data_IF_632826836692
#
_entry.id   IF_632826836692
#
_cell.length_a   1.000
_cell.length_b   1.000
_cell.length_c   1.000
_cell.angle_alpha   90.00
_cell.angle_beta   90.00
_cell.angle_gamma   90.00
#
_symmetry.space_group_name_H-M   'P 1'
#
loop_
_entity.id
_entity.type
_entity.pdbx_description
1 polymer ?
#
# COMPACT_ATOMS: atom_id res chain seq x y z
N UNK A 1 -40.07 12.21 -3.00
CA UNK A 1 -39.02 12.14 -1.90
C UNK A 1 -37.61 12.66 -2.21
N UNK A 2 -36.53 13.26 -1.26
CA UNK A 2 -35.69 14.06 -1.77
C UNK A 2 -34.42 13.25 -2.08
N UNK A 3 -34.13 13.60 -3.24
CA UNK A 3 -32.63 12.75 -3.53
C UNK A 3 -31.68 13.17 -2.65
N UNK A 4 -31.60 12.46 -1.39
CA UNK A 4 -29.89 12.72 -0.84
C UNK A 4 -28.84 12.96 -1.43
N UNK A 5 -28.36 14.06 -1.68
CA UNK A 5 -27.20 14.55 -2.17
C UNK A 5 -25.89 13.99 -1.74
N UNK A 6 -25.67 12.50 -1.77
CA UNK A 6 -24.58 11.73 -1.54
C UNK A 6 -23.74 12.35 -1.81
N UNK A 7 -22.59 12.82 -1.69
CA UNK A 7 -21.38 13.58 -1.70
C UNK A 7 -20.42 11.98 -2.41
N UNK A 8 -20.36 11.95 -3.45
CA UNK A 8 -19.60 10.95 -4.09
C UNK A 8 -18.11 11.56 -3.96
N UNK A 9 -16.95 10.65 -3.63
CA UNK A 9 -15.45 11.17 -3.02
C UNK A 9 -14.93 9.95 -4.49
N UNK A 10 -14.11 10.35 -5.28
CA UNK A 10 -13.18 9.48 -6.32
C UNK A 10 -11.73 9.08 -5.40
N UNK A 11 -11.81 7.99 -5.15
CA UNK A 11 -10.43 8.14 -4.47
C UNK A 11 -9.68 7.31 -5.57
N UNK A 12 -8.39 7.49 -5.82
CA UNK A 12 -7.63 6.34 -6.53
C UNK A 12 -6.53 5.81 -5.63
N UNK A 13 -6.88 5.03 -5.21
CA UNK A 13 -6.07 3.91 -4.30
C UNK A 13 -5.15 3.31 -5.31
N UNK A 14 -3.85 2.45 -4.84
CA UNK A 14 -3.15 1.31 -5.04
C UNK A 14 -3.88 -0.03 -5.42
N UNK A 15 -2.96 -0.50 -6.44
CA UNK A 15 -3.91 -2.24 -6.65
C UNK A 15 -3.70 -3.11 -5.12
N UNK A 16 -4.63 -4.07 -5.07
CA UNK A 16 -4.16 -5.10 -4.19
C UNK A 16 -3.49 -5.88 -4.36
N UNK A 17 -3.28 -5.97 -5.59
CA UNK A 17 -2.20 -7.01 -6.18
C UNK A 17 -2.65 -8.07 -6.93
N UNK A 18 -4.05 -8.22 -6.73
CA UNK A 18 -4.71 -9.80 -7.47
C UNK A 18 -5.63 -9.18 -8.75
N UNK A 19 -4.11 -9.11 -9.69
CA UNK A 19 -4.49 -8.55 -10.95
C UNK A 19 -5.21 -8.79 -11.50
N UNK A 20 -5.62 -10.54 -11.68
CA UNK A 20 -7.11 -11.11 -12.15
C UNK A 20 -8.36 -10.76 -11.73
N UNK A 21 -8.70 -9.44 -10.78
CA UNK A 21 -9.72 -8.73 -11.00
C UNK A 21 -9.74 -7.59 -11.32
N UNK A 22 -8.64 -7.04 -12.04
CA UNK A 22 -8.70 -5.66 -11.60
C UNK A 22 -9.34 -5.52 -12.88
N UNK A 23 -9.73 -4.00 -13.32
CA UNK A 23 -9.89 -3.15 -12.42
C UNK A 23 -10.98 -3.86 -11.33
N UNK A 24 -10.56 -3.24 -10.11
CA UNK A 24 -11.63 -3.96 -9.08
C UNK A 24 -11.92 -2.44 -8.66
N UNK A 25 -13.50 -2.39 -8.30
CA UNK A 25 -13.60 -1.10 -8.15
C UNK A 25 -14.34 -1.49 -6.33
N UNK A 26 -14.07 -0.71 -5.83
CA UNK A 26 -14.25 -0.49 -3.87
C UNK A 26 -15.33 0.19 -3.35
N UNK A 27 -16.24 0.27 -3.31
CA UNK A 27 -16.97 0.81 -2.18
C UNK A 27 -17.25 1.52 -0.63
N UNK A 28 -16.48 2.05 -0.29
CA UNK A 28 -16.76 2.21 1.00
C UNK A 28 -18.32 2.90 1.77
N UNK A 29 -19.16 2.49 2.69
CA UNK A 29 -20.45 2.66 2.94
C UNK A 29 -20.04 2.29 4.93
N UNK A 30 -20.59 3.40 5.56
CA UNK A 30 -20.95 3.21 7.08
C UNK A 30 -19.68 2.19 7.76
N UNK A 31 -18.25 2.75 7.30
CA UNK A 31 -17.13 1.86 7.24
C UNK A 31 -16.86 0.48 6.63
N UNK A 32 -17.77 0.14 6.37
CA UNK A 32 -17.35 -1.15 5.39
C UNK A 32 -16.80 -0.66 4.44
N UNK A 33 -16.22 -1.36 3.33
CA UNK A 33 -15.03 -1.72 1.88
C UNK A 33 -15.86 -2.93 1.78
N UNK A 34 -16.45 -2.78 0.58
CA UNK A 34 -16.13 -3.96 -0.57
C UNK A 34 -16.01 -3.62 -2.15
N UNK A 35 -15.67 -4.43 -2.39
CA UNK A 35 -15.53 -4.15 -4.14
C UNK A 35 -16.12 -5.19 -5.16
N UNK A 36 -15.98 -5.15 -6.34
CA UNK A 36 -16.23 -5.94 -7.74
C UNK A 36 -15.50 -5.96 -8.86
N UNK A 37 -15.02 -7.10 -9.04
CA UNK A 37 -14.24 -7.14 -10.10
C UNK A 37 -14.37 -6.38 -11.40
N UNK A 38 -13.98 -6.02 -12.24
CA UNK A 38 -14.82 -5.63 -13.67
C UNK A 38 -13.79 -5.61 -14.88
N UNK A 39 -13.16 -6.68 -14.58
CA UNK A 39 -11.94 -7.40 -15.39
C UNK A 39 -12.41 -7.38 -16.69
N UNK A 40 -13.38 -8.11 -16.56
CA UNK A 40 -14.51 -8.92 -17.87
C UNK A 40 -15.69 -7.96 -18.37
N UNK A 41 -15.70 -6.47 -17.45
CA UNK A 41 -17.10 -5.92 -17.79
C UNK A 41 -16.27 -4.53 -18.48
N UNK A 42 -16.86 -4.16 -19.55
CA UNK A 42 -17.06 -2.49 -20.06
C UNK A 42 -17.57 -1.68 -19.00
N UNK A 43 -17.19 -0.74 -18.23
CA UNK A 43 -17.18 0.01 -17.33
C UNK A 43 -18.02 0.98 -18.04
N UNK A 44 -17.90 1.77 -19.41
CA UNK A 44 -18.46 2.59 -20.23
C UNK A 44 -20.11 2.28 -20.29
N UNK A 45 -20.29 1.06 -20.25
CA UNK A 45 -21.75 0.78 -20.72
C UNK A 45 -22.16 1.96 -19.72
N UNK A 46 -22.44 2.26 -18.31
CA UNK A 46 -23.33 2.45 -17.37
C UNK A 46 -23.14 4.17 -17.32
N UNK A 47 -24.49 4.36 -18.21
CA UNK A 47 -25.14 5.92 -18.73
C UNK A 47 -25.07 6.15 -17.46
N UNK A 48 -25.51 6.31 -16.06
CA UNK A 48 -25.14 6.83 -15.28
C UNK A 48 -24.48 6.03 -13.91
N UNK A 49 -24.15 6.87 -12.80
CA UNK A 49 -23.67 6.14 -11.43
C UNK A 49 -24.64 5.54 -10.58
N UNK A 50 -26.11 5.96 -10.60
CA UNK A 50 -26.85 4.88 -10.42
C UNK A 50 -27.40 3.98 -10.66
N UNK A 51 -26.76 3.87 -12.14
CA UNK A 51 -26.77 2.54 -12.94
C UNK A 51 -25.79 1.39 -12.76
N UNK A 52 -24.53 2.02 -12.85
CA UNK A 52 -23.51 1.81 -11.89
C UNK A 52 -23.32 1.15 -10.53
N UNK A 53 -23.90 1.80 -9.52
CA UNK A 53 -23.96 1.49 -8.12
C UNK A 53 -25.13 0.51 -8.01
N UNK A 54 -26.36 0.62 -8.64
CA UNK A 54 -27.23 -0.98 -9.18
C UNK A 54 -26.59 -2.18 -9.37
N UNK A 55 -25.84 -1.81 -10.96
CA UNK A 55 -24.70 -3.19 -10.83
C UNK A 55 -24.25 -3.46 -10.03
N UNK A 56 -23.23 -2.60 -9.26
CA UNK A 56 -22.05 -2.76 -8.06
C UNK A 56 -23.00 -3.59 -7.12
N UNK A 57 -24.26 -3.51 -6.64
CA UNK A 57 -25.27 -4.33 -5.08
C UNK A 57 -25.83 -5.32 -5.88
N UNK A 58 -25.67 -5.52 -6.88
CA UNK A 58 -26.52 -6.89 -7.64
C UNK A 58 -25.66 -8.54 -7.78
N UNK A 59 -24.41 -7.94 -8.15
CA UNK A 59 -23.52 -8.46 -8.49
C UNK A 59 -22.48 -8.59 -7.39
N UNK A 60 -23.26 -9.17 -6.14
CA UNK A 60 -22.41 -9.70 -4.64
C UNK A 60 -20.90 -9.13 -4.44
N UNK A 61 -20.82 -7.70 -3.94
CA UNK A 61 -19.49 -7.46 -4.03
C UNK A 61 -18.57 -7.62 -2.58
N UNK A 62 -17.59 -7.51 -2.45
CA UNK A 62 -16.98 -8.64 -1.27
C UNK A 62 -15.66 -7.88 -0.66
N UNK A 63 -15.07 -8.27 0.34
CA UNK A 63 -14.41 -7.77 1.39
C UNK A 63 -13.05 -8.51 0.63
N UNK A 64 -12.02 -7.68 0.22
CA UNK A 64 -11.03 -8.25 -0.79
C UNK A 64 -10.17 -9.24 0.18
N UNK A 65 -9.74 -8.33 1.46
CA UNK A 65 -9.01 -9.03 2.46
C UNK A 65 -9.34 -10.11 2.88
N UNK A 66 -10.83 -10.59 2.80
CA UNK A 66 -11.16 -11.80 2.91
C UNK A 66 -11.10 -12.94 1.68
N UNK A 67 -10.74 -12.43 0.71
CA UNK A 67 -10.21 -13.57 -0.21
C UNK A 67 -8.92 -13.93 0.39
N UNK A 68 -9.16 -15.57 0.16
CA UNK A 68 -7.50 -16.67 0.22
C UNK A 68 -6.31 -16.08 -0.15
N UNK A 69 -6.31 -15.52 -1.36
CA UNK A 69 -5.06 -14.74 -1.64
C UNK A 69 -4.49 -13.76 -1.05
N UNK A 70 -5.65 -13.08 -0.32
CA UNK A 70 -4.92 -11.82 -0.03
C UNK A 70 -4.90 -12.00 1.44
N UNK A 71 -5.95 -12.95 1.99
CA UNK A 71 -6.06 -13.02 4.10
C UNK A 71 -4.93 -14.11 4.07
N UNK A 72 -4.20 -14.97 3.39
CA UNK A 72 -3.22 -15.71 3.78
C UNK A 72 -1.73 -15.09 3.45
N UNK A 73 -1.22 -14.13 2.94
CA UNK A 73 0.04 -12.84 2.85
C UNK A 73 -0.17 -12.13 4.40
N UNK A 74 1.40 -12.67 4.42
CA UNK A 74 2.21 -11.51 5.40
C UNK A 74 2.10 -10.22 4.79
N UNK A 75 1.73 -9.57 4.94
CA UNK A 75 1.55 -8.16 4.60
C UNK A 75 3.02 -7.16 4.92
N UNK A 76 3.79 -7.42 5.56
CA UNK A 76 4.60 -6.45 6.26
C UNK A 76 5.19 -5.29 5.53
N UNK A 77 5.62 -5.18 4.55
CA UNK A 77 6.11 -4.02 3.44
C UNK A 77 4.97 -3.46 2.49
N UNK A 78 3.83 -4.33 2.46
CA UNK A 78 2.56 -4.01 1.31
C UNK A 78 1.44 -3.97 1.96
N UNK A 79 1.66 -3.47 3.71
CA UNK A 79 0.34 -3.40 4.53
C UNK A 79 -0.48 -2.12 4.29
N UNK A 80 -0.09 -1.18 3.47
CA UNK A 80 -0.66 -0.45 2.90
C UNK A 80 -1.76 -0.25 1.43
N UNK A 81 -0.43 -0.73 0.75
CA UNK A 81 -0.66 -1.60 -0.43
C UNK A 81 -2.71 -1.58 -0.91
N UNK A 82 -3.33 -1.18 -2.28
CA UNK A 82 -4.58 -1.79 -1.53
C UNK A 82 -5.76 -0.47 -1.54
N UNK A 83 -5.31 -0.28 -0.01
CA UNK A 83 -5.69 0.50 0.66
C UNK A 83 -5.97 1.92 0.69
N UNK A 84 -4.88 2.82 0.32
CA UNK A 84 -4.59 4.21 0.69
C UNK A 84 -4.67 4.45 -0.29
N UNK A 85 -4.53 5.96 -0.85
CA UNK A 85 -4.21 6.92 -1.63
C UNK A 85 -2.73 7.05 -1.46
N UNK A 86 -1.48 6.55 -2.63
CA UNK A 86 -0.41 6.76 -2.97
C UNK A 86 -0.14 7.83 -2.59
N UNK A 87 -0.69 9.02 -2.84
CA UNK A 87 -0.75 10.29 -2.73
C UNK A 87 -1.28 10.89 -1.70
N UNK A 88 -1.74 10.77 -0.87
CA UNK A 88 -2.45 11.55 0.44
C UNK A 88 -1.27 10.89 1.54
N UNK A 89 -0.84 12.19 2.16
CA UNK A 89 0.08 11.78 3.35
C UNK A 89 -0.72 11.73 4.71
N UNK A 90 -2.04 12.38 4.70
CA UNK A 90 -2.61 12.22 5.71
C UNK A 90 -2.87 10.54 6.33
N UNK A 91 -3.69 10.11 5.28
CA UNK A 91 -3.55 8.38 4.84
C UNK A 91 -2.34 7.69 5.28
N UNK A 92 -1.53 8.21 4.58
CA UNK A 92 0.43 7.32 5.24
C UNK A 92 0.80 7.72 6.78
N UNK A 93 0.51 8.81 7.23
CA UNK A 93 0.33 8.92 8.68
C UNK A 93 -0.76 8.19 9.26
N UNK A 94 -1.96 8.27 9.08
CA UNK A 94 -3.12 7.56 9.73
C UNK A 94 -2.63 5.91 9.74
N UNK A 95 -1.69 5.62 8.92
CA UNK A 95 -1.49 4.51 8.56
C UNK A 95 -0.01 3.70 8.82
N UNK A 96 0.58 4.28 10.06
CA UNK A 96 1.60 4.66 10.94
C UNK A 96 2.92 4.77 9.70
N UNK A 97 2.96 5.58 9.17
CA UNK A 97 3.44 6.74 8.01
C UNK A 97 4.84 7.08 9.23
N UNK A 98 5.44 7.10 8.34
CA UNK A 98 6.68 7.93 9.18
C UNK A 98 7.31 7.46 11.28
N UNK A 99 6.31 6.99 11.36
CA UNK A 99 6.35 5.45 12.92
C UNK A 99 8.14 5.60 12.44
N UNK A 100 8.17 4.71 11.29
CA UNK A 100 10.14 4.19 12.01
C UNK A 100 11.13 5.53 11.79
N UNK A 101 10.66 6.66 10.92
CA UNK A 101 11.21 7.91 10.95
C UNK A 101 11.50 7.97 12.27
N UNK A 102 10.31 8.65 12.84
CA UNK A 102 10.49 9.75 13.87
C UNK A 102 11.17 9.00 15.01
N UNK A 103 11.03 7.69 15.03
CA UNK A 103 11.99 7.03 15.87
C UNK A 103 13.59 6.60 15.80
N UNK A 104 13.96 6.57 14.00
CA UNK A 104 15.09 6.75 14.29
C UNK A 104 16.00 7.99 14.61
N UNK A 105 14.86 9.07 14.47
CA UNK A 105 15.70 10.38 15.09
C UNK A 105 15.81 10.35 16.59
N UNK A 106 15.11 10.01 16.77
CA UNK A 106 15.22 9.78 18.59
C UNK A 106 16.25 8.34 19.12
N UNK A 107 16.27 7.76 18.36
CA UNK A 107 17.64 6.97 18.82
C UNK A 107 19.00 6.82 18.46
N UNK A 108 19.06 8.00 16.88
CA UNK A 108 20.41 7.89 16.14
C UNK A 108 20.57 7.34 15.37
N UNK A 109 21.40 7.25 14.89
CA UNK A 109 22.12 6.35 13.80
C UNK A 109 22.68 5.05 13.94
N UNK A 110 23.65 5.37 15.56
CA UNK A 110 24.08 4.13 15.76
C UNK A 110 22.69 3.09 15.90
N UNK A 111 21.92 3.13 16.89
CA UNK A 111 20.85 2.47 17.04
C UNK A 111 19.68 2.17 16.05
N UNK A 112 19.66 3.20 14.73
CA UNK A 112 19.08 2.21 13.99
C UNK A 112 19.67 1.60 13.26
N UNK A 113 20.77 1.40 12.80
CA UNK A 113 21.68 0.61 12.27
C UNK A 113 22.00 -0.79 12.68
N UNK A 114 21.92 -0.33 14.77
CA UNK A 114 22.00 -1.48 15.19
C UNK A 114 20.69 -2.13 15.12
N UNK A 115 19.20 -1.62 14.79
CA UNK A 115 18.19 -2.19 14.68
C UNK A 115 17.80 -2.79 13.65
N UNK A 116 18.15 -2.10 12.42
CA UNK A 116 18.19 -2.70 11.16
C UNK A 116 19.02 -4.27 11.24
N UNK A 117 20.69 -4.49 11.33
CA UNK A 117 21.27 -5.82 11.99
C UNK A 117 20.80 -6.44 12.62
N UNK A 118 19.70 -6.02 13.99
CA UNK A 118 19.39 -7.17 14.50
C UNK A 118 17.95 -7.75 14.09
N UNK A 119 17.25 -7.00 13.38
CA UNK A 119 15.96 -7.24 11.78
C UNK A 119 16.60 -8.60 11.32
N UNK A 120 17.95 -8.83 11.20
CA UNK A 120 17.78 -9.90 10.01
C UNK A 120 17.34 -9.90 8.37
N UNK A 121 17.24 -8.26 8.23
CA UNK A 121 17.44 -7.82 6.88
C UNK A 121 18.25 -7.78 5.84
N UNK A 122 18.09 -8.11 5.08
CA UNK A 122 18.68 -8.90 3.76
C UNK A 122 18.35 -8.15 2.36
N UNK A 123 19.09 -7.91 1.68
CA UNK A 123 19.13 -7.16 0.46
C UNK A 123 18.16 -7.90 -0.30
N UNK A 124 17.17 -7.35 -1.02
CA UNK A 124 15.74 -7.68 -1.68
C UNK A 124 16.25 -7.92 -3.07
N UNK A 125 17.25 -7.28 -4.04
CA UNK A 125 17.35 -7.42 -5.01
C UNK A 125 18.21 -9.14 -5.75
N UNK A 126 18.22 -10.07 -5.04
CA UNK A 126 18.72 -11.39 -4.96
C UNK A 126 19.96 -11.46 -4.03
N UNK A 127 21.15 -10.78 -3.92
CA UNK A 127 21.82 -11.07 -3.71
C UNK A 127 22.00 -11.50 -2.10
N UNK A 128 20.90 -10.89 -1.47
CA UNK A 128 20.45 -11.28 0.43
C UNK A 128 21.61 -11.01 0.98
N UNK A 129 22.86 -9.84 0.82
CA UNK A 129 23.85 -9.08 1.65
C UNK A 129 23.18 -8.82 2.61
N UNK A 130 23.46 -8.78 4.22
CA UNK A 130 23.45 -8.11 5.15
C UNK A 130 22.84 -6.96 5.20
N UNK A 131 21.83 -6.18 5.26
CA UNK A 131 21.67 -4.96 5.05
C UNK A 131 22.49 -3.88 6.42
N UNK A 132 22.00 -4.54 7.62
CA UNK A 132 22.99 -3.68 8.88
C UNK A 132 24.44 -3.44 8.50
N UNK A 133 24.71 -5.14 8.10
CA UNK A 133 26.31 -4.95 7.79
C UNK A 133 26.56 -3.64 6.71
N UNK A 134 25.99 -3.71 5.72
CA UNK A 134 26.78 -2.61 4.46
C UNK A 134 26.05 -1.05 5.20
N UNK A 135 25.28 -1.23 5.71
CA UNK A 135 25.04 0.45 6.26
C UNK A 135 25.87 0.65 7.41
N UNK A 136 26.36 -0.38 8.75
CA UNK A 136 27.53 0.25 9.48
C UNK A 136 28.94 0.46 8.32
N UNK A 137 29.23 -0.40 7.03
CA UNK A 137 30.50 -0.18 6.50
C UNK A 137 30.56 1.13 6.20
N UNK A 138 29.44 1.71 5.46
CA UNK A 138 28.95 3.37 5.40
C UNK A 138 28.73 4.25 6.29
N UNK A 139 28.26 3.39 7.43
CA UNK A 139 28.56 4.66 8.71
C UNK A 139 30.00 4.89 9.30
N UNK A 140 30.87 4.03 9.17
CA UNK A 140 32.31 3.63 9.45
C UNK A 140 33.13 4.56 8.79
N UNK A 141 32.67 4.57 7.70
CA UNK A 141 33.54 4.87 6.63
C UNK A 141 33.56 7.09 6.46
N UNK A 142 34.78 7.38 7.20
CA UNK A 142 35.47 9.06 7.37
C UNK A 142 34.98 9.51 5.46
N UNK A 143 33.80 10.11 6.01
CA UNK A 143 33.90 10.91 4.53
C UNK A 143 32.26 12.65 5.37
N UNK A 144 32.85 13.50 4.41
CA UNK A 144 31.75 14.57 4.66
C UNK A 144 30.69 14.22 4.03
N UNK A 145 30.32 13.45 2.57
CA UNK A 145 29.47 13.90 2.07
C UNK A 145 29.31 12.53 1.53
N UNK A 146 28.05 11.28 1.96
CA UNK A 146 27.53 10.65 1.75
C UNK A 146 26.44 10.39 1.07
N UNK A 147 25.88 8.83 -0.02
CA UNK A 147 24.97 9.20 -0.45
C UNK A 147 24.16 7.83 -0.01
N UNK A 148 22.83 7.83 -0.41
CA UNK A 148 21.43 6.80 -0.74
C UNK A 148 21.21 6.78 -1.81
N UNK A 149 21.47 5.79 -2.19
CA UNK A 149 21.09 4.92 -3.47
C UNK A 149 20.47 4.15 -3.71
N UNK A 150 19.43 4.32 -4.13
CA UNK A 150 18.04 3.34 -4.78
C UNK A 150 18.04 2.92 -5.44
N UNK A 151 18.13 1.40 -5.70
CA UNK A 151 18.08 0.46 -7.27
C UNK A 151 16.44 0.26 -7.59
N UNK A 152 16.12 0.83 -8.71
CA UNK A 152 14.60 0.81 -8.81
C UNK A 152 14.31 0.36 -10.40
N UNK A 153 15.87 -0.19 -11.09
CA UNK A 153 15.85 -0.82 -12.44
C UNK A 153 15.63 -2.43 -11.50
N UNK A 154 14.44 -2.36 -11.86
CA UNK A 154 13.68 -3.70 -12.35
C UNK A 154 13.20 -4.57 -13.79
N UNK A 155 14.35 -4.96 -14.04
CA UNK A 155 14.22 -5.66 -15.38
C UNK A 155 14.23 -6.61 -15.42
#
# INVERSE_FOLDING_TARGET
MATENNEIEIIRNGSWGAFWLEPFIEIESQNKRRGLSYADKDVSQFSSIEEFLTDFRDNEPFDIQELDFIKNQNRLVFSRIGYCNPLNLDEYINFKGYKGLERAFEIGQTDTINQIRLSGLTGRGGAAFPTGIKLQTVHDQESEVKYIVCNADEG
#
